data_IF_811023995490
#
_entry.id   IF_811023995490
#
_cell.length_a   1.000
_cell.length_b   1.000
_cell.length_c   1.000
_cell.angle_alpha   90.00
_cell.angle_beta   90.00
_cell.angle_gamma   90.00
#
_symmetry.space_group_name_H-M   'P 1'
#
loop_
_entity.id
_entity.type
_entity.pdbx_description
1 polymer ?
#
# COMPACT_ATOMS: atom_id res chain seq x y z
N UNK A 1 9.90 2.03 -12.38
CA UNK A 1 8.20 2.26 -12.57
C UNK A 1 8.01 3.78 -13.11
N UNK A 2 7.62 3.92 -14.30
CA UNK A 2 7.13 4.76 -14.77
C UNK A 2 7.28 6.54 -14.10
N UNK A 3 8.22 6.91 -13.99
CA UNK A 3 9.44 7.58 -12.95
C UNK A 3 9.14 8.26 -12.01
N UNK A 4 7.85 7.13 -11.01
CA UNK A 4 8.04 7.47 -9.85
C UNK A 4 8.89 6.74 -8.78
N UNK A 5 8.95 6.75 -7.59
CA UNK A 5 9.55 6.07 -6.48
C UNK A 5 8.37 4.81 -6.16
N UNK A 6 8.85 4.23 -5.03
CA UNK A 6 7.94 3.32 -4.07
C UNK A 6 7.04 4.11 -3.12
N UNK A 7 8.10 4.62 -2.62
CA UNK A 7 7.61 5.83 -1.30
C UNK A 7 6.18 6.96 -2.01
N UNK A 8 6.55 7.71 -3.05
CA UNK A 8 5.91 8.42 -3.47
C UNK A 8 4.03 7.99 -4.34
N UNK A 9 4.79 6.48 -4.77
CA UNK A 9 3.63 5.38 -4.66
C UNK A 9 3.03 5.02 -3.67
N UNK A 10 3.34 5.04 -2.53
CA UNK A 10 3.10 4.30 -1.60
C UNK A 10 2.02 5.11 -0.57
N UNK A 11 2.94 6.48 -0.46
CA UNK A 11 1.73 7.67 -0.19
C UNK A 11 1.28 8.45 -0.76
N UNK A 12 0.90 8.14 -2.05
CA UNK A 12 -0.07 8.28 -3.17
C UNK A 12 -1.52 7.47 -2.79
N UNK A 13 -1.14 6.09 -2.84
CA UNK A 13 -1.84 5.14 -2.26
C UNK A 13 -2.97 5.29 -1.09
N UNK A 14 -1.64 5.33 -0.12
CA UNK A 14 -2.54 6.33 1.13
C UNK A 14 -3.09 7.30 1.41
N UNK A 15 -3.06 8.36 0.23
CA UNK A 15 -3.64 9.86 0.39
C UNK A 15 -5.20 9.29 -0.47
N UNK A 16 -5.20 8.31 -1.46
CA UNK A 16 -5.92 8.59 -2.63
C UNK A 16 -7.19 7.07 -2.51
N UNK A 17 -6.79 6.53 -1.02
CA UNK A 17 -7.41 5.57 -0.54
C UNK A 17 -9.09 6.15 -0.54
N UNK A 18 -8.93 7.65 -0.02
CA UNK A 18 -9.87 8.41 1.05
C UNK A 18 -10.09 8.07 2.39
N UNK A 19 -9.29 7.13 3.22
CA UNK A 19 -9.55 6.85 4.31
C UNK A 19 -8.30 7.29 5.57
N UNK A 20 -7.53 8.10 4.56
CA UNK A 20 -5.58 8.87 5.36
C UNK A 20 -6.14 9.93 4.97
N UNK A 21 -5.73 10.56 6.55
CA UNK A 21 -5.72 12.34 6.12
C UNK A 21 -3.92 12.56 6.40
N UNK A 22 -3.49 12.21 6.47
CA UNK A 22 -1.99 12.49 7.07
C UNK A 22 -0.97 11.37 6.77
N UNK A 23 0.21 11.36 6.53
CA UNK A 23 1.28 10.49 6.19
C UNK A 23 2.32 10.65 6.93
N UNK A 24 3.08 10.19 7.44
CA UNK A 24 4.23 10.60 8.11
C UNK A 24 5.54 9.37 7.84
N UNK A 25 6.57 10.13 7.47
CA UNK A 25 7.96 9.02 7.03
C UNK A 25 8.53 9.25 7.33
N UNK A 26 9.16 8.11 7.87
CA UNK A 26 10.31 7.87 8.61
C UNK A 26 11.39 7.33 7.97
N UNK A 27 12.59 8.35 7.97
CA UNK A 27 13.44 8.31 7.04
C UNK A 27 15.01 8.34 7.32
N UNK A 28 16.08 7.76 7.04
CA UNK A 28 17.03 7.97 7.69
C UNK A 28 17.26 9.34 7.29
N UNK A 29 18.78 9.78 8.50
CA UNK A 29 18.89 11.11 8.47
C UNK A 29 19.56 11.81 7.05
N UNK A 30 20.40 11.05 6.81
CA UNK A 30 21.04 11.14 5.12
C UNK A 30 20.00 11.20 4.25
N UNK A 31 19.05 10.58 4.31
CA UNK A 31 17.62 11.06 3.41
C UNK A 31 16.62 11.73 3.46
N UNK A 32 16.54 12.12 4.49
CA UNK A 32 15.61 13.53 4.81
C UNK A 32 15.74 14.45 3.91
N UNK A 33 16.02 15.08 3.26
CA UNK A 33 16.28 16.23 2.48
C UNK A 33 15.61 15.41 0.96
N UNK A 34 16.67 14.57 0.22
CA UNK A 34 15.67 14.06 -0.76
C UNK A 34 14.29 13.42 -0.61
N UNK A 35 14.06 12.66 0.48
CA UNK A 35 12.66 11.81 0.69
C UNK A 35 11.26 13.76 0.82
N UNK A 36 12.03 14.55 1.66
CA UNK A 36 11.17 15.51 1.73
C UNK A 36 10.47 16.32 0.40
N UNK A 37 11.65 15.95 -0.66
CA UNK A 37 11.74 17.07 -2.04
C UNK A 37 10.56 15.92 -3.04
N UNK A 38 11.01 14.53 -2.60
CA UNK A 38 9.78 13.78 -3.57
C UNK A 38 9.10 13.77 -2.85
N UNK A 39 7.99 14.19 -1.64
CA UNK A 39 6.72 13.80 -1.05
C UNK A 39 6.19 15.07 -1.14
N UNK A 40 7.33 16.45 -1.69
CA UNK A 40 6.76 17.56 -1.75
C UNK A 40 5.24 17.95 -2.36
N UNK A 41 4.83 17.24 -3.57
CA UNK A 41 3.81 17.13 -4.19
C UNK A 41 2.25 17.20 -3.35
N UNK A 42 2.32 16.28 -2.69
CA UNK A 42 0.94 15.75 -1.55
C UNK A 42 1.63 17.43 -0.50
N UNK A 43 1.82 18.02 -0.08
CA UNK A 43 2.01 19.51 0.69
C UNK A 43 1.18 18.97 2.43
N UNK A 44 1.12 19.37 3.03
CA UNK A 44 0.69 19.55 4.30
C UNK A 44 0.08 18.24 4.77
N UNK A 45 0.06 17.34 3.68
CA UNK A 45 -0.50 16.48 4.11
C UNK A 45 0.30 15.07 4.66
N UNK A 46 1.55 15.93 4.06
CA UNK A 46 2.87 14.27 4.23
C UNK A 46 4.06 15.25 4.95
N UNK A 47 4.39 14.51 5.95
CA UNK A 47 5.72 14.89 6.85
C UNK A 47 6.83 14.06 6.71
N UNK A 48 7.76 14.62 6.81
CA UNK A 48 9.00 13.43 6.47
C UNK A 48 9.98 13.66 7.66
N UNK A 49 10.18 12.90 8.46
CA UNK A 49 10.87 12.91 10.24
C UNK A 49 11.98 11.94 10.28
N UNK A 50 13.18 12.72 10.91
CA UNK A 50 14.39 11.30 11.23
C UNK A 50 13.90 10.07 11.96
N UNK A 51 14.14 8.93 11.00
CA UNK A 51 13.80 7.60 11.61
C UNK A 51 15.34 7.27 12.42
N UNK A 52 15.15 6.03 13.32
CA UNK A 52 16.27 5.46 14.17
C UNK A 52 17.02 4.57 13.74
N UNK A 53 17.71 4.00 14.35
CA UNK A 53 18.43 3.33 14.29
C UNK A 53 17.44 1.68 13.78
N UNK A 54 16.74 1.36 14.10
CA UNK A 54 16.17 0.12 13.58
C UNK A 54 14.40 0.60 13.37
N UNK A 55 13.82 -0.35 12.62
CA UNK A 55 12.42 -0.10 12.13
C UNK A 55 11.50 0.48 13.54
N UNK A 56 11.77 -0.50 14.71
CA UNK A 56 10.67 0.15 15.89
C UNK A 56 11.07 1.49 16.07
N UNK A 57 12.42 1.67 16.29
CA UNK A 57 12.78 3.09 16.67
C UNK A 57 12.13 4.34 15.37
N UNK A 58 12.18 3.80 14.29
CA UNK A 58 11.39 4.79 13.00
C UNK A 58 10.06 4.85 13.43
N UNK A 59 9.31 4.02 13.73
CA UNK A 59 7.66 3.89 14.01
C UNK A 59 7.78 4.45 15.08
N UNK A 60 8.35 4.62 16.24
CA UNK A 60 8.09 5.46 17.26
C UNK A 60 8.21 7.01 16.95
N UNK A 61 9.46 6.79 16.10
CA UNK A 61 9.52 8.92 15.56
C UNK A 61 8.28 8.90 14.88
N UNK A 62 8.06 8.28 14.07
CA UNK A 62 6.84 8.60 13.70
C UNK A 62 5.54 8.76 13.87
N UNK A 63 5.20 7.72 14.76
CA UNK A 63 3.88 8.00 16.04
C UNK A 63 3.98 9.63 16.67
N UNK A 64 5.21 10.04 17.67
CA UNK A 64 5.18 10.66 18.47
C UNK A 64 5.31 11.98 17.47
N UNK A 65 5.26 12.16 16.05
CA UNK A 65 5.08 13.18 15.01
C UNK A 65 3.98 13.02 14.66
N UNK A 66 3.09 11.74 14.84
CA UNK A 66 1.49 11.82 14.22
C UNK A 66 0.42 12.72 15.10
N UNK A 67 0.93 12.31 16.56
CA UNK A 67 0.90 13.11 17.57
C UNK A 67 0.30 14.46 18.05
N UNK A 68 2.03 15.04 17.60
CA UNK A 68 1.87 16.67 17.31
C UNK A 68 0.91 17.09 16.50
N UNK A 69 0.95 16.06 15.20
CA UNK A 69 0.28 16.84 14.09
C UNK A 69 -0.85 16.76 13.88
N UNK A 70 -1.93 15.84 14.60
CA UNK A 70 -3.39 15.36 14.80
C UNK A 70 -3.60 15.28 15.97
N UNK A 71 -4.34 16.31 16.58
CA UNK A 71 -4.88 16.93 17.79
C UNK A 71 -5.93 15.48 18.19
N UNK A 72 -6.65 14.97 17.39
CA UNK A 72 -7.36 13.44 17.77
C UNK A 72 -6.98 12.53 17.35
N UNK A 73 -6.07 11.89 16.93
CA UNK A 73 -5.75 10.54 16.35
C UNK A 73 -6.23 9.52 16.93
N UNK A 74 -7.32 9.05 16.52
CA UNK A 74 -7.97 7.78 17.14
C UNK A 74 -7.01 6.49 16.37
N UNK A 75 -7.06 6.76 14.99
CA UNK A 75 -6.67 5.91 14.06
C UNK A 75 -5.21 5.93 13.81
N UNK A 76 -4.61 4.82 13.74
CA UNK A 76 -3.08 5.05 12.84
C UNK A 76 -2.55 3.83 11.93
N UNK A 77 -2.14 3.76 11.01
CA UNK A 77 -1.72 2.80 10.06
C UNK A 77 -0.57 2.77 9.77
N UNK A 78 0.31 1.28 9.96
CA UNK A 78 1.47 1.42 10.02
C UNK A 78 1.88 0.50 8.21
N UNK A 79 2.56 1.14 7.93
CA UNK A 79 2.59 0.89 6.64
C UNK A 79 4.08 0.73 5.99
N UNK A 80 4.70 -0.31 5.37
CA UNK A 80 5.85 -0.48 4.71
C UNK A 80 5.54 0.39 3.28
N UNK A 81 6.75 1.37 2.90
CA UNK A 81 7.01 2.02 1.78
C UNK A 81 7.47 1.11 0.48
N UNK A 82 7.89 0.00 0.72
CA UNK A 82 7.90 -1.14 -0.14
C UNK A 82 6.68 -1.98 -0.88
N UNK A 83 5.78 -1.55 -0.13
CA UNK A 83 3.97 -2.53 -0.56
C UNK A 83 3.60 -1.30 -1.31
N UNK A 84 3.92 -0.84 -2.25
CA UNK A 84 3.84 1.01 -2.55
C UNK A 84 2.44 0.03 -4.00
N UNK A 85 1.71 -0.56 -3.74
CA UNK A 85 0.90 -1.26 -4.71
C UNK A 85 -0.59 -1.90 -4.07
N UNK A 86 -0.48 -1.31 -2.97
CA UNK A 86 -1.84 -1.61 -1.63
C UNK A 86 -2.71 -1.20 -2.34
N UNK A 87 -3.80 -2.20 -2.84
CA UNK A 87 -5.27 -1.45 -3.51
C UNK A 87 -6.04 -0.31 -2.20
N UNK A 88 -6.80 0.85 -2.50
CA UNK A 88 -7.34 0.84 -1.58
C UNK A 88 -8.36 0.44 -0.75
N UNK A 89 -8.81 -0.64 -1.40
CA UNK A 89 -9.50 -1.49 -0.60
C UNK A 89 -9.44 -1.91 0.56
N UNK A 90 -8.05 -2.46 0.72
CA UNK A 90 -7.37 -3.23 1.47
C UNK A 90 -7.40 -2.06 2.83
N UNK A 91 -6.80 -0.70 2.81
CA UNK A 91 -6.49 0.52 3.19
C UNK A 91 -7.89 0.85 4.14
N UNK A 92 -8.93 0.75 3.14
CA UNK A 92 -10.40 1.01 3.42
C UNK A 92 -10.55 0.08 4.74
N UNK A 93 -10.60 -1.42 4.18
CA UNK A 93 -10.99 -2.30 5.01
C UNK A 93 -10.52 -2.60 6.60
N UNK A 94 -8.70 -2.10 6.49
CA UNK A 94 -8.02 -2.05 7.50
C UNK A 94 -8.45 -1.01 8.44
N UNK A 95 -9.39 0.41 7.96
CA UNK A 95 -9.87 1.62 8.95
C UNK A 95 -10.92 1.20 9.04
N UNK A 96 -12.11 0.62 8.26
CA UNK A 96 -13.23 0.32 8.82
C UNK A 96 -13.42 -0.34 9.79
N UNK A 97 -12.43 -1.97 9.78
CA UNK A 97 -12.40 -2.70 10.96
C UNK A 97 -11.76 -1.95 12.19
N UNK A 98 -10.79 -1.13 12.31
CA UNK A 98 -10.73 -0.16 13.78
C UNK A 98 -11.92 0.71 14.02
N UNK A 99 -12.27 1.45 12.86
CA UNK A 99 -13.49 2.30 13.11
C UNK A 99 -14.65 1.83 13.91
N UNK A 100 -14.82 0.19 13.38
CA UNK A 100 -15.53 -1.06 14.38
C UNK A 100 -15.79 -1.77 15.15
N UNK A 101 -14.33 -0.99 15.87
CA UNK A 101 -14.24 -1.12 17.43
C UNK A 101 -13.01 -2.07 17.18
N UNK A 102 -12.23 -2.43 17.09
CA UNK A 102 -11.01 -3.32 16.71
C UNK A 102 -9.78 -2.96 16.93
N UNK A 103 -9.22 -3.16 18.17
CA UNK A 103 -7.96 -2.36 18.44
C UNK A 103 -6.80 -2.57 17.60
N UNK A 104 -6.56 -3.74 16.69
CA UNK A 104 -5.57 -4.15 15.75
C UNK A 104 -5.59 -4.81 14.47
N UNK A 105 -5.71 -4.48 13.96
CA UNK A 105 -6.34 -5.04 12.32
C UNK A 105 -5.18 -5.45 11.46
N UNK A 106 -4.79 -6.39 10.68
CA UNK A 106 -4.06 -6.70 9.83
C UNK A 106 -4.31 -7.80 8.59
N UNK A 107 -3.68 -7.13 7.59
CA UNK A 107 -4.28 -7.54 6.56
C UNK A 107 -3.52 -9.29 5.80
N UNK A 108 -4.37 -10.21 5.85
CA UNK A 108 -3.84 -11.27 5.37
C UNK A 108 -4.12 -11.96 4.43
N UNK A 109 -3.12 -13.13 3.90
CA UNK A 109 -3.11 -13.82 2.58
C UNK A 109 -2.97 -15.49 3.17
N UNK A 110 -4.04 -16.30 2.78
CA UNK A 110 -3.48 -17.93 2.83
C UNK A 110 -2.42 -18.60 2.11
N UNK A 111 -1.82 -19.05 3.14
CA UNK A 111 -0.42 -19.44 2.56
C UNK A 111 0.10 -20.73 1.25
N UNK A 112 0.19 -20.47 0.39
CA UNK A 112 0.07 -20.94 -1.18
C UNK A 112 0.59 -22.14 -0.70
N UNK A 113 1.92 -22.74 -0.54
CA UNK A 113 2.84 -24.10 -0.54
C UNK A 113 3.04 -24.89 0.79
N UNK A 114 3.52 -25.64 0.58
CA UNK A 114 3.16 -26.66 1.99
C UNK A 114 3.95 -26.09 2.86
N UNK A 115 3.49 -25.77 3.85
CA UNK A 115 4.75 -25.53 5.60
C UNK A 115 5.16 -26.96 5.97
N UNK A 116 6.60 -26.53 6.02
CA UNK A 116 7.12 -27.84 7.15
C UNK A 116 8.08 -26.79 8.19
N UNK A 117 8.22 -27.57 9.35
CA UNK A 117 8.67 -27.31 10.10
C UNK A 117 9.82 -28.47 10.64
N UNK A 118 11.46 -27.37 10.69
CA UNK A 118 12.33 -28.36 11.02
C UNK A 118 13.08 -27.89 11.48
N UNK A 119 13.85 -29.24 12.44
CA UNK A 119 14.49 -28.91 13.44
C UNK A 119 15.76 -28.79 13.18
N UNK A 120 16.59 -28.54 14.36
CA UNK A 120 18.01 -27.67 14.47
C UNK A 120 19.46 -28.46 13.57
N UNK A 121 18.66 -29.51 13.09
CA UNK A 121 19.70 -30.71 12.25
C UNK A 121 19.05 -30.44 10.69
N UNK A 122 18.15 -29.88 10.37
CA UNK A 122 17.72 -29.69 9.26
C UNK A 122 16.66 -30.32 8.88
N UNK A 123 16.31 -31.68 9.51
CA UNK A 123 15.28 -32.57 9.15
C UNK A 123 13.58 -32.06 9.46
N UNK A 124 12.87 -32.46 8.66
CA UNK A 124 11.25 -32.41 8.12
C UNK A 124 10.76 -32.77 9.67
N UNK A 125 10.51 -31.82 11.32
CA UNK A 125 9.81 -32.64 12.04
C UNK A 125 8.23 -32.83 11.79
N UNK A 126 7.49 -32.09 10.98
CA UNK A 126 6.07 -32.10 10.77
C UNK A 126 5.84 -31.27 9.81
N UNK A 127 4.62 -31.49 9.16
CA UNK A 127 3.76 -30.83 8.44
C UNK A 127 3.07 -30.46 8.86
N UNK A 128 3.14 -28.85 8.80
CA UNK A 128 1.84 -27.67 9.33
C UNK A 128 0.69 -27.54 8.66
N UNK A 129 -0.34 -27.67 9.63
CA UNK A 129 -1.41 -27.59 8.28
C UNK A 129 -1.63 -25.71 8.48
N UNK A 130 -1.27 -25.88 7.16
CA UNK A 130 -1.47 -24.32 6.70
C UNK A 130 -3.12 -23.59 6.47
N UNK A 131 -4.15 -24.42 6.70
CA UNK A 131 -5.24 -23.84 6.63
C UNK A 131 -5.47 -22.93 7.74
N UNK A 132 -4.47 -23.40 8.87
CA UNK A 132 -4.73 -22.43 9.76
C UNK A 132 -3.78 -21.25 9.72
N UNK A 133 -2.84 -20.91 8.94
CA UNK A 133 -1.56 -20.00 8.47
C UNK A 133 -1.83 -18.99 7.62
N UNK A 134 -1.64 -17.83 7.87
CA UNK A 134 -1.51 -16.25 6.48
C UNK A 134 -0.34 -15.80 6.83
N UNK A 135 -0.26 -15.01 6.19
CA UNK A 135 1.24 -14.28 5.60
C UNK A 135 0.50 -13.14 5.89
N UNK A 136 1.40 -11.71 6.79
CA UNK A 136 0.77 -10.69 7.03
C UNK A 136 1.27 -9.55 6.23
N UNK A 137 0.41 -8.53 5.73
CA UNK A 137 0.55 -7.58 4.75
C UNK A 137 0.71 -6.15 5.58
N UNK A 138 1.43 -5.11 4.56
CA UNK A 138 0.94 -4.08 5.84
C UNK A 138 -0.25 -3.17 4.39
N UNK A 139 -1.03 -2.02 4.78
CA UNK A 139 -1.44 -0.87 6.45
C UNK A 139 -1.58 -1.94 7.40
N UNK A 140 -0.78 -2.11 8.60
CA UNK A 140 -1.78 -2.55 9.89
C UNK A 140 -2.10 -1.14 10.57
N UNK A 141 -3.32 -1.85 11.23
CA UNK A 141 -4.37 -1.06 11.72
C UNK A 141 -4.06 -0.86 13.10
N UNK A 142 -3.95 0.15 13.87
CA UNK A 142 -4.43 0.38 15.41
C UNK A 142 -5.26 1.26 15.41
N UNK A 143 -5.98 1.20 16.90
CA UNK A 143 -6.62 2.59 17.88
C UNK A 143 -5.05 3.29 17.85
N UNK A 144 -4.87 4.43 17.98
CA UNK A 144 -3.67 5.42 18.41
C UNK A 144 -3.35 4.79 19.86
N UNK A 145 -4.29 4.70 20.94
CA UNK A 145 -4.09 4.20 22.59
C UNK A 145 -3.12 3.20 22.64
N UNK A 146 -3.84 1.91 21.79
CA UNK A 146 -3.18 0.86 22.01
C UNK A 146 -1.94 0.68 21.27
N UNK A 147 -1.50 1.26 20.10
CA UNK A 147 0.08 1.56 19.71
C UNK A 147 0.78 2.16 20.61
N UNK A 148 0.79 3.15 21.14
CA UNK A 148 1.34 4.12 22.27
C UNK A 148 1.62 3.02 22.77
N UNK A 149 0.75 2.28 23.65
CA UNK A 149 0.83 1.30 24.67
C UNK A 149 1.77 0.27 24.70
N UNK A 150 1.69 0.02 23.37
CA UNK A 150 2.57 -1.17 23.06
C UNK A 150 4.07 -0.79 22.54
N UNK A 151 4.54 0.46 21.72
CA UNK A 151 5.55 0.74 21.62
C UNK A 151 6.27 1.43 23.19
N UNK A 152 5.31 1.82 24.17
CA UNK A 152 5.86 2.23 25.27
C UNK A 152 6.16 0.96 26.34
N UNK A 153 5.51 -0.02 26.08
CA UNK A 153 6.43 -1.16 26.75
C UNK A 153 7.29 -1.99 25.80
N UNK A 154 7.43 -1.66 24.80
CA UNK A 154 8.40 -2.47 23.92
C UNK A 154 9.88 -1.72 24.43
N UNK A 155 10.54 -3.14 24.72
CA UNK A 155 11.88 -3.47 25.08
C UNK A 155 13.14 -3.54 23.72
N UNK A 156 12.64 -4.92 22.90
CA UNK A 156 13.29 -5.62 22.14
C UNK A 156 12.49 -4.86 20.91
N UNK A 157 13.13 -5.37 19.47
CA UNK A 157 12.88 -4.87 18.44
C UNK A 157 11.82 -6.02 18.03
N UNK A 158 10.71 -6.17 17.20
CA UNK A 158 9.65 -6.94 16.97
C UNK A 158 9.73 -7.39 15.48
N UNK A 159 8.98 -8.57 15.40
CA UNK A 159 9.34 -8.47 13.26
C UNK A 159 8.04 -7.85 12.90
N UNK A 160 6.83 -7.15 13.27
CA UNK A 160 6.04 -6.60 13.03
C UNK A 160 5.25 -5.48 14.00
N UNK A 161 4.46 -4.64 13.75
CA UNK A 161 3.95 -4.13 14.62
C UNK A 161 2.44 -4.51 15.29
N UNK A 162 1.96 -5.24 14.51
CA UNK A 162 1.06 -6.09 15.34
C UNK A 162 1.71 -7.50 16.21
N UNK A 163 2.62 -7.79 16.36
CA UNK A 163 2.98 -8.71 17.00
C UNK A 163 4.12 -8.04 18.40
N UNK A 164 3.86 -6.55 18.51
CA UNK A 164 4.21 -5.76 20.03
C UNK A 164 2.59 -5.49 20.56
N UNK A 165 1.68 -5.24 20.18
CA UNK A 165 0.44 -5.59 20.73
C UNK A 165 -0.25 -6.93 21.04
N UNK A 166 0.01 -7.87 20.04
CA UNK A 166 -0.32 -9.20 20.20
C UNK A 166 0.33 -9.61 21.56
N UNK A 167 1.85 -8.90 22.31
CA UNK A 167 2.37 -9.25 23.28
C UNK A 167 1.85 -8.54 24.39
N UNK A 168 1.33 -7.73 24.25
CA UNK A 168 0.55 -7.09 25.61
C UNK A 168 -1.35 -7.57 25.58
N UNK A 169 -1.22 -8.75 24.91
CA UNK A 169 -2.69 -9.20 25.15
C UNK A 169 -3.70 -9.05 24.61
N UNK A 170 -3.53 -7.82 23.56
CA UNK A 170 -4.50 -7.39 22.91
C UNK A 170 -4.94 -8.29 21.49
N UNK A 171 -5.91 -8.64 21.42
CA UNK A 171 -6.80 -9.15 19.72
C UNK A 171 -6.54 -8.47 18.85
N UNK A 172 -5.84 -9.36 17.99
CA UNK A 172 -5.22 -8.56 16.19
C UNK A 172 -6.71 -9.31 15.57
N UNK A 173 -7.19 -8.20 14.91
CA UNK A 173 -8.31 -8.95 13.82
C UNK A 173 -7.52 -9.12 12.37
N UNK A 174 -8.32 -9.81 11.72
CA UNK A 174 -7.86 -9.84 10.24
C UNK A 174 -8.91 -9.25 9.52
N UNK A 175 -8.58 -8.69 8.26
CA UNK A 175 -9.32 -8.40 7.19
C UNK A 175 -8.39 -9.50 5.95
N UNK A 176 -9.35 -9.44 4.95
CA UNK A 176 -8.51 -9.79 3.91
C UNK A 176 -7.48 -9.36 2.88
N UNK A 177 -6.43 -9.61 2.97
CA UNK A 177 -5.28 -8.97 2.12
C UNK A 177 -5.73 -8.89 0.28
N UNK A 178 -4.54 -8.28 -0.25
CA UNK A 178 -4.06 -8.22 -1.72
C UNK A 178 -2.60 -8.79 -2.11
N UNK A 179 -3.10 -9.55 -3.36
CA UNK A 179 -1.57 -10.21 -3.79
C UNK A 179 -0.35 -9.03 -4.39
N UNK A 180 -1.33 -7.79 -4.48
CA UNK A 180 -1.16 -6.41 -5.10
C UNK A 180 -0.07 -5.80 -3.91
N UNK A 181 -0.76 -5.91 -2.99
CA UNK A 181 0.37 -5.64 -1.69
C UNK A 181 1.16 -6.50 -1.45
N UNK A 182 2.39 -7.20 -2.12
CA UNK A 182 3.40 -7.40 -2.50
C UNK A 182 4.78 -6.45 -1.78
N UNK A 183 5.28 -6.82 -1.30
CA UNK A 183 7.24 -6.07 -0.36
C UNK A 183 7.98 -6.38 -1.42
N UNK A 184 7.94 -5.26 -2.13
CA UNK A 184 9.39 -4.91 -2.90
C UNK A 184 10.78 -4.81 -2.37
N UNK A 185 11.32 -6.58 -2.34
CA UNK A 185 12.52 -6.61 -1.63
C UNK A 185 13.43 -6.81 -2.34
N UNK A 186 12.97 -7.63 -3.62
CA UNK A 186 14.11 -8.22 -4.66
C UNK A 186 14.09 -7.30 -6.00
N UNK A 187 14.74 -8.09 -7.13
CA UNK A 187 14.69 -7.16 -8.26
C UNK A 187 13.73 -8.08 -8.85
N UNK A 188 13.65 -9.31 -8.09
CA UNK A 188 12.08 -10.32 -9.20
C UNK A 188 10.78 -9.64 -8.84
N UNK A 189 10.61 -8.62 -7.49
CA UNK A 189 9.26 -8.25 -6.80
C UNK A 189 9.05 -6.88 -7.72
N UNK A 190 10.52 -6.41 -8.43
CA UNK A 190 10.90 -5.28 -9.24
C UNK A 190 9.60 -5.55 -10.46
N UNK A 191 10.30 -6.47 -10.99
CA UNK A 191 9.58 -7.19 -12.38
C UNK A 191 8.21 -7.06 -12.11
N UNK A 192 8.19 -8.04 -11.39
CA UNK A 192 6.55 -7.83 -11.04
C UNK A 192 5.68 -6.64 -10.54
N UNK A 193 6.27 -6.28 -10.10
CA UNK A 193 5.47 -4.92 -9.91
C UNK A 193 5.83 -4.11 -11.26
N UNK A 194 6.70 -3.84 -12.17
CA UNK A 194 6.49 -3.30 -13.31
C UNK A 194 5.54 -3.80 -14.03
N UNK A 195 5.32 -5.50 -14.12
CA UNK A 195 4.24 -5.86 -14.94
C UNK A 195 2.86 -5.50 -14.57
N UNK A 196 2.81 -5.40 -13.17
CA UNK A 196 1.53 -5.03 -12.45
C UNK A 196 0.97 -3.42 -12.82
N UNK A 197 2.44 -2.67 -13.07
CA UNK A 197 2.04 -1.38 -13.61
C UNK A 197 1.55 -1.18 -15.04
N UNK A 198 2.42 -2.11 -15.83
CA UNK A 198 1.65 -2.45 -17.51
C UNK A 198 0.25 -2.57 -17.40
N UNK A 199 -0.07 -3.46 -16.35
CA UNK A 199 -1.47 -4.04 -16.92
C UNK A 199 -2.57 -2.92 -15.87
N UNK A 200 -1.88 -1.74 -15.33
CA UNK A 200 -3.32 -1.13 -14.87
C UNK A 200 -3.64 -0.26 -16.32
N UNK A 201 -5.23 0.08 -16.52
CA UNK A 201 -5.77 0.41 -17.70
C UNK A 201 -4.92 1.89 -17.57
N UNK A 202 -4.36 2.39 -18.64
CA UNK A 202 -4.08 4.11 -19.13
C UNK A 202 -5.19 4.31 -18.97
N UNK A 203 -5.26 5.79 -18.36
CA UNK A 203 -6.34 6.48 -17.89
C UNK A 203 -6.97 6.96 -19.46
N UNK A 204 -8.33 7.58 -19.36
CA UNK A 204 -8.89 7.91 -20.27
C UNK A 204 -8.27 9.19 -21.00
N UNK A 205 -7.48 9.82 -20.28
CA UNK A 205 -6.51 11.21 -20.42
C UNK A 205 -5.08 10.47 -21.91
N UNK A 206 -4.87 9.58 -21.94
CA UNK A 206 -3.71 9.48 -22.53
C UNK A 206 -4.39 8.62 -23.71
N UNK A 207 -5.40 8.12 -23.74
CA UNK A 207 -6.13 7.70 -25.04
C UNK A 207 -6.61 8.90 -26.05
N UNK A 208 -7.02 9.87 -25.06
CA UNK A 208 -7.53 11.14 -25.95
C UNK A 208 -6.25 12.04 -26.76
N UNK A 209 -4.94 11.72 -26.32
CA UNK A 209 -3.94 12.48 -26.77
C UNK A 209 -3.22 11.35 -28.08
N UNK A 210 -3.76 10.64 -27.95
CA UNK A 210 -3.39 9.65 -29.49
C UNK A 210 -4.36 9.54 -30.25
N UNK A 211 -5.19 10.35 -30.68
CA UNK A 211 -5.97 10.52 -31.96
C UNK A 211 -5.75 10.75 -32.91
N UNK A 212 -4.88 10.67 -34.37
CA UNK A 212 -4.37 11.37 -35.15
C UNK A 212 -5.87 12.00 -35.85
N UNK A 213 -5.62 13.26 -35.96
CA UNK A 213 -6.87 14.34 -36.87
C UNK A 213 -6.78 13.10 -38.33
N UNK A 214 -8.02 12.40 -38.15
CA UNK A 214 -8.30 11.94 -39.80
C UNK A 214 -9.17 12.99 -40.54
N UNK A 215 -8.64 13.52 -41.50
CA UNK A 215 -9.96 14.62 -41.77
C UNK A 215 -11.36 13.89 -42.36
N UNK A 216 -11.59 14.37 -42.21
CA UNK A 216 -13.36 14.41 -42.87
C UNK A 216 -13.38 14.35 -44.41
N UNK A 217 -13.68 13.79 -44.89
CA UNK A 217 -13.86 13.94 -46.51
C UNK A 217 -15.17 14.23 -46.60
N UNK A 218 -15.80 15.08 -47.38
CA UNK A 218 -17.04 15.64 -47.88
C UNK A 218 -17.39 14.69 -48.43
N UNK A 219 -19.27 14.67 -48.19
CA UNK A 219 -20.00 13.30 -48.89
C UNK A 219 -19.59 13.69 -50.43
N UNK A 220 -19.70 12.67 -50.90
CA UNK A 220 -19.70 12.67 -52.78
C UNK A 220 -20.98 12.84 -52.81
N UNK A 221 -21.36 13.50 -53.88
CA UNK A 221 -22.46 14.57 -54.76
C UNK A 221 -23.28 13.34 -55.32
N UNK A 222 -24.54 12.49 -55.36
CA UNK A 222 -25.04 11.73 -56.24
C UNK A 222 -25.62 12.24 -57.10
N UNK A 223 -25.06 11.91 -58.97
CA UNK A 223 -25.03 12.41 -59.92
C UNK A 223 -26.52 11.39 -60.30
N UNK A 224 -27.27 13.02 -60.37
CA UNK A 224 -28.76 12.54 -61.02
C UNK A 224 -28.56 12.43 -62.58
N UNK A 225 -28.80 11.42 -63.20
CA UNK A 225 -30.04 11.61 -64.62
C UNK A 225 -29.36 10.47 -65.39
N UNK A 226 -29.97 10.08 -66.11
CA UNK A 226 -31.01 9.94 -67.21
C UNK A 226 -31.61 8.27 -67.52
N UNK A 227 -32.92 8.86 -67.18
CA UNK A 227 -34.28 7.82 -68.18
C UNK A 227 -33.63 7.89 -69.65
N UNK A 228 -34.48 7.02 -70.21
CA UNK A 228 -34.17 6.78 -71.59
C UNK A 228 -34.81 5.41 -72.48
N UNK A 229 -35.31 4.79 -71.82
CA UNK A 229 -36.61 4.09 -72.16
C UNK A 229 -36.99 3.11 -73.73
N UNK A 230 -37.73 2.25 -73.57
CA UNK A 230 -38.57 1.36 -74.30
C UNK A 230 -38.26 0.61 -75.41
N UNK A 231 -38.74 -0.76 -75.11
CA UNK A 231 -39.20 -1.97 -76.25
C UNK A 231 -37.82 -2.66 -76.16
#
# INVERSE_FOLDING_TARGET
MRGRSLLSRAVRGLLDSGSVSRVVVAAPADQLGPMTREVHEFGDRVHVVPGGGERTDSVRAALEAADRLVSSLGTVLVHDAARAFTPARVIRDVVAAVEHGACAVVPTLPVADTVKRIDSEGVVAETVDRSLLRTVQTPQGFTAEVLREAYGAAEDAATDDAGLVERMGYPVRTVEGDTHALKVTSSFDLAVAEAVLAAEPTSAAELSAARPDVPVRPPEEADSGRNGDVS
#
